data_IF_062338012813
#
_entry.id   IF_062338012813
#
_cell.length_a   1.000
_cell.length_b   1.000
_cell.length_c   1.000
_cell.angle_alpha   90.00
_cell.angle_beta   90.00
_cell.angle_gamma   90.00
#
_symmetry.space_group_name_H-M   'P 1'
#
loop_
_entity.id
_entity.type
_entity.pdbx_description
1 polymer ?
#
# COMPACT_ATOMS: atom_id res chain seq x y z
N UNK A 1 -22.07 -15.71 10.86
CA UNK A 1 -20.23 -15.43 10.37
C UNK A 1 -20.17 -15.59 9.07
N UNK A 2 -20.70 -16.62 8.36
CA UNK A 2 -20.29 -17.20 6.79
C UNK A 2 -20.66 -15.48 5.78
N UNK A 3 -21.55 -15.71 6.15
CA UNK A 3 -22.51 -14.42 4.99
C UNK A 3 -21.83 -13.16 4.88
N UNK A 4 -21.69 -12.16 6.80
CA UNK A 4 -21.04 -11.09 6.38
C UNK A 4 -19.30 -11.50 5.98
N UNK A 5 -18.55 -12.24 6.14
CA UNK A 5 -17.23 -12.09 5.85
C UNK A 5 -17.35 -12.12 4.50
N UNK A 6 -17.92 -13.21 4.00
CA UNK A 6 -17.68 -12.91 2.61
C UNK A 6 -18.12 -11.73 1.42
N UNK A 7 -19.38 -10.97 2.12
CA UNK A 7 -19.64 -9.79 2.17
C UNK A 7 -18.68 -8.69 2.19
N UNK A 8 -18.00 -8.93 2.93
CA UNK A 8 -16.62 -8.06 3.31
C UNK A 8 -15.40 -8.36 2.49
N UNK A 9 -15.01 -9.21 2.11
CA UNK A 9 -14.27 -10.08 1.14
C UNK A 9 -14.64 -9.40 -0.08
N UNK A 10 -15.95 -9.78 -0.68
CA UNK A 10 -16.29 -8.93 -2.10
C UNK A 10 -16.14 -7.73 -2.20
N UNK A 11 -16.76 -6.72 -1.10
CA UNK A 11 -17.38 -5.18 -1.05
C UNK A 11 -15.98 -5.33 -1.00
N UNK A 12 -14.79 -5.66 -0.17
CA UNK A 12 -13.33 -5.03 -0.70
C UNK A 12 -12.46 -5.37 -1.51
N UNK A 13 -12.56 -6.45 -1.95
CA UNK A 13 -12.09 -6.72 -3.52
C UNK A 13 -12.69 -5.69 -4.35
N UNK A 14 -13.88 -6.17 -4.77
CA UNK A 14 -14.59 -4.60 -5.72
C UNK A 14 -14.61 -3.13 -5.04
N UNK A 15 -14.44 -3.03 -3.97
CA UNK A 15 -13.70 -1.51 -3.73
C UNK A 15 -11.90 -1.45 -4.30
N UNK A 16 -11.18 -2.38 -3.66
CA UNK A 16 -10.16 -2.31 -4.27
C UNK A 16 -9.94 -2.03 -5.39
N UNK A 17 -10.83 -3.05 -6.29
CA UNK A 17 -11.00 -2.97 -7.95
C UNK A 17 -10.97 -1.89 -8.66
N UNK A 18 -12.05 -1.03 -7.84
CA UNK A 18 -12.82 0.76 -8.26
C UNK A 18 -11.45 1.39 -7.93
N UNK A 19 -10.59 1.50 -6.92
CA UNK A 19 -9.31 2.31 -6.65
C UNK A 19 -8.46 2.10 -7.42
N UNK A 20 -7.82 0.89 -7.79
CA UNK A 20 -6.84 0.45 -9.18
C UNK A 20 -7.37 1.15 -10.20
N UNK A 21 -8.75 0.79 -10.90
CA UNK A 21 -9.05 1.55 -12.36
C UNK A 21 -9.20 2.98 -12.36
N UNK A 22 -9.65 3.40 -11.14
CA UNK A 22 -9.69 4.86 -11.14
C UNK A 22 -8.34 5.43 -10.96
N UNK A 23 -7.36 5.02 -10.52
CA UNK A 23 -6.25 5.57 -10.20
C UNK A 23 -5.26 5.39 -11.04
N UNK A 24 -5.29 3.91 -12.04
CA UNK A 24 -4.72 3.73 -12.94
C UNK A 24 -4.21 4.53 -14.04
N UNK A 25 -4.63 5.47 -14.47
CA UNK A 25 -4.04 6.39 -15.35
C UNK A 25 -3.06 7.40 -14.74
N UNK A 26 -3.17 7.81 -13.45
CA UNK A 26 -2.28 8.07 -12.84
C UNK A 26 -1.01 7.47 -12.73
N UNK A 27 -0.86 6.23 -12.42
CA UNK A 27 0.04 5.69 -11.81
C UNK A 27 0.79 5.08 -13.39
N UNK A 28 0.39 4.96 -14.59
CA UNK A 28 0.56 4.76 -15.64
C UNK A 28 1.86 5.56 -16.10
N UNK A 29 1.01 7.43 -16.18
CA UNK A 29 1.51 8.44 -15.82
C UNK A 29 2.79 8.81 -15.61
N UNK A 30 2.64 8.54 -13.87
CA UNK A 30 3.92 8.67 -12.81
C UNK A 30 5.11 7.90 -13.91
N UNK A 31 4.42 6.09 -14.06
CA UNK A 31 5.58 5.41 -14.39
C UNK A 31 6.54 5.82 -15.72
N UNK A 32 5.37 6.23 -16.76
CA UNK A 32 5.91 6.58 -17.96
C UNK A 32 7.06 8.04 -17.88
N UNK A 33 6.46 9.18 -16.91
CA UNK A 33 7.71 10.12 -16.74
C UNK A 33 8.72 9.42 -15.60
N UNK A 34 8.96 8.83 -14.95
CA UNK A 34 9.52 8.05 -14.30
C UNK A 34 11.14 7.19 -14.91
N UNK A 35 10.75 6.99 -16.68
CA UNK A 35 11.35 5.91 -17.44
C UNK A 35 12.66 6.45 -17.88
N UNK A 36 13.64 5.94 -18.19
CA UNK A 36 15.12 7.03 -18.03
C UNK A 36 15.06 6.87 -20.11
N UNK A 37 13.57 6.69 -20.64
CA UNK A 37 13.71 6.28 -22.09
C UNK A 37 12.72 7.79 -22.40
N UNK A 38 12.46 8.48 -21.71
CA UNK A 38 11.55 9.94 -21.58
C UNK A 38 10.29 9.41 -21.89
N UNK A 39 9.39 10.34 -21.43
CA UNK A 39 7.88 10.13 -21.37
C UNK A 39 7.38 9.43 -22.69
N UNK A 40 7.51 10.14 -23.74
CA UNK A 40 6.75 10.22 -24.78
C UNK A 40 7.34 9.25 -25.91
N UNK A 41 9.18 8.79 -25.92
CA UNK A 41 9.42 7.19 -26.02
C UNK A 41 8.97 6.01 -25.27
N UNK A 42 8.29 6.57 -24.13
CA UNK A 42 7.56 5.22 -23.47
C UNK A 42 5.89 5.12 -22.91
N UNK A 43 5.93 5.64 -24.52
CA UNK A 43 3.88 5.62 -24.94
C UNK A 43 3.35 6.33 -24.83
N UNK A 44 4.05 7.83 -24.20
CA UNK A 44 2.96 9.16 -24.40
C UNK A 44 1.85 8.64 -23.49
N UNK A 45 0.70 9.74 -23.92
CA UNK A 45 -0.59 9.17 -23.25
C UNK A 45 -1.15 7.68 -23.88
N UNK A 46 -0.66 6.92 -25.21
CA UNK A 46 -1.28 6.04 -25.52
C UNK A 46 -1.38 5.20 -24.72
N UNK A 47 -2.44 4.31 -25.00
CA UNK A 47 -2.55 2.78 -24.65
C UNK A 47 -2.26 2.85 -22.68
N UNK A 48 -2.79 4.14 -22.17
CA UNK A 48 -2.64 4.12 -20.32
C UNK A 48 -3.78 3.10 -19.57
N UNK A 49 -4.57 3.06 -20.22
CA UNK A 49 -4.96 1.13 -19.81
C UNK A 49 -4.21 -0.05 -19.68
N UNK A 50 -3.30 -0.09 -20.79
CA UNK A 50 -2.39 -1.25 -20.95
C UNK A 50 -2.00 -1.76 -19.40
N UNK A 51 -2.75 -3.18 -19.46
CA UNK A 51 -2.14 -3.79 -17.93
C UNK A 51 -3.32 -4.00 -16.74
N UNK A 52 -4.44 -3.37 -17.37
CA UNK A 52 -5.60 -3.12 -16.42
C UNK A 52 -6.35 -4.75 -15.84
N UNK A 53 -6.11 -5.72 -16.93
CA UNK A 53 -6.58 -7.12 -16.71
C UNK A 53 -5.64 -7.83 -15.54
N UNK A 54 -4.36 -7.24 -15.84
CA UNK A 54 -3.55 -7.58 -15.11
C UNK A 54 -3.53 -7.27 -13.60
N UNK A 55 -3.94 -5.99 -13.71
CA UNK A 55 -4.11 -5.56 -12.15
C UNK A 55 -5.48 -6.27 -11.86
N UNK A 56 -6.45 -6.18 -12.23
CA UNK A 56 -7.61 -6.43 -11.71
C UNK A 56 -7.75 -8.17 -11.82
N UNK A 57 -6.94 -9.07 -12.04
CA UNK A 57 -6.92 -10.35 -11.92
C UNK A 57 -6.02 -10.98 -10.36
N UNK A 58 -5.21 -9.89 -10.21
CA UNK A 58 -4.33 -9.48 -9.32
C UNK A 58 -5.04 -9.15 -7.62
N UNK A 59 -6.04 -8.48 -7.82
CA UNK A 59 -6.44 -7.56 -6.48
C UNK A 59 -6.91 -8.46 -6.16
N UNK A 60 -7.95 -9.17 -6.50
CA UNK A 60 -9.27 -10.45 -5.54
C UNK A 60 -8.24 -11.17 -4.96
N UNK A 61 -7.42 -12.17 -5.68
CA UNK A 61 -6.63 -12.97 -4.31
C UNK A 61 -5.54 -11.95 -3.29
N UNK A 62 -5.07 -11.30 -3.69
CA UNK A 62 -4.57 -10.46 -3.13
C UNK A 62 -5.39 -9.62 -1.39
N UNK A 63 -6.91 -9.32 -1.92
CA UNK A 63 -7.75 -9.15 -1.00
C UNK A 63 -8.29 -10.52 0.21
N UNK A 64 -8.31 -11.37 -0.79
CA UNK A 64 -8.33 -12.74 -0.34
C UNK A 64 -7.82 -13.19 0.75
N UNK A 65 -6.55 -13.24 0.40
CA UNK A 65 -5.24 -13.31 1.38
C UNK A 65 -5.36 -12.84 2.52
N UNK A 66 -5.33 -11.54 2.49
CA UNK A 66 -4.90 -10.45 3.63
C UNK A 66 -6.41 -10.69 4.66
N UNK A 67 -7.73 -11.08 4.19
CA UNK A 67 -8.62 -11.37 5.41
C UNK A 67 -8.64 -12.29 5.95
N UNK A 68 -8.20 -13.96 4.56
CA UNK A 68 -8.03 -14.71 5.37
C UNK A 68 -6.81 -14.81 6.70
N UNK A 69 -5.60 -14.12 6.18
CA UNK A 69 -4.43 -14.14 7.27
C UNK A 69 -4.82 -13.45 8.49
N UNK A 70 -5.64 -12.84 7.94
CA UNK A 70 -6.42 -11.49 9.23
C UNK A 70 -7.31 -12.02 10.35
N UNK A 71 -8.01 -12.94 9.76
CA UNK A 71 -9.14 -13.88 10.68
C UNK A 71 -8.20 -14.87 11.46
N UNK A 72 -7.88 -15.72 10.12
CA UNK A 72 -6.88 -16.78 10.62
C UNK A 72 -5.74 -16.61 12.25
N UNK A 73 -5.15 -15.26 12.00
CA UNK A 73 -4.14 -15.13 13.01
C UNK A 73 -5.20 -14.04 14.24
N UNK A 74 -6.33 -13.63 14.04
CA UNK A 74 -7.18 -13.36 15.08
C UNK A 74 -7.75 -14.32 15.95
N UNK A 75 -8.28 -15.67 15.07
CA UNK A 75 -8.49 -16.42 15.98
C UNK A 75 -7.67 -17.38 16.45
N UNK A 76 -6.11 -17.25 16.12
CA UNK A 76 -4.90 -17.85 16.71
C UNK A 76 -4.78 -17.13 17.74
N UNK A 77 -4.34 -16.14 18.06
CA UNK A 77 -4.38 -14.78 19.41
C UNK A 77 -5.38 -14.96 19.69
N UNK A 78 -6.55 -15.27 19.51
CA UNK A 78 -8.44 -15.29 21.00
C UNK A 78 -8.34 -16.57 21.53
N UNK A 79 -7.47 -17.67 20.75
CA UNK A 79 -8.02 -19.25 21.13
C UNK A 79 -6.98 -19.18 22.25
N UNK A 80 -5.74 -18.57 22.32
CA UNK A 80 -4.71 -19.23 23.27
C UNK A 80 -4.32 -17.94 24.48
N UNK A 81 -5.07 -17.85 25.12
CA UNK A 81 -5.02 -16.63 26.51
C UNK A 81 -3.82 -15.53 26.50
N UNK A 82 -4.42 -14.76 27.55
CA UNK A 82 -3.72 -13.34 27.63
C UNK A 82 -3.69 -12.16 26.65
N UNK A 83 -3.96 -12.63 25.49
CA UNK A 83 -4.33 -11.77 24.41
C UNK A 83 -5.85 -11.05 24.04
N UNK A 84 -6.43 -11.94 24.98
CA UNK A 84 -8.18 -12.06 24.84
C UNK A 84 -8.60 -10.64 25.33
N UNK A 85 -8.19 -9.84 25.90
CA UNK A 85 -8.40 -8.64 27.36
C UNK A 85 -8.45 -7.69 26.56
N UNK A 86 -10.22 -7.02 26.85
CA UNK A 86 -10.57 -5.66 25.96
C UNK A 86 -9.55 -4.77 25.44
N UNK A 87 -8.37 -4.53 26.79
CA UNK A 87 -7.08 -3.04 26.27
C UNK A 87 -6.19 -3.83 25.57
N UNK A 88 -6.25 -5.11 25.24
CA UNK A 88 -5.35 -5.57 24.03
C UNK A 88 -5.43 -5.88 22.59
N UNK A 89 -7.07 -5.73 22.35
CA UNK A 89 -7.85 -6.08 21.28
C UNK A 89 -7.01 -4.91 20.01
N UNK A 90 -6.50 -3.68 20.11
CA UNK A 90 -6.18 -2.66 19.36
C UNK A 90 -4.62 -3.48 18.97
N UNK A 91 -4.09 -3.99 19.80
CA UNK A 91 -2.57 -5.04 19.28
C UNK A 91 -2.66 -6.38 18.41
N UNK A 92 -3.78 -7.12 19.14
CA UNK A 92 -3.80 -8.28 18.38
C UNK A 92 -4.34 -7.70 17.19
N UNK A 93 -5.35 -6.80 16.92
CA UNK A 93 -5.40 -6.29 15.56
C UNK A 93 -4.65 -5.66 14.17
N UNK A 94 -3.39 -4.87 15.19
CA UNK A 94 -2.20 -4.25 14.29
C UNK A 94 -1.29 -5.54 14.10
N UNK A 95 -1.61 -6.88 14.85
CA UNK A 95 -0.64 -7.87 14.79
C UNK A 95 -1.14 -8.81 13.32
N UNK A 96 -2.53 -8.80 13.21
CA UNK A 96 -3.00 -9.79 12.53
C UNK A 96 -3.30 -8.78 11.03
N UNK A 97 -3.28 -6.86 11.19
CA UNK A 97 -3.38 -6.41 9.70
C UNK A 97 -1.68 -6.80 9.21
N UNK A 98 -1.25 -6.49 10.21
CA UNK A 98 0.58 -6.63 9.77
C UNK A 98 0.74 -8.03 8.97
N UNK A 99 0.20 -8.97 9.38
CA UNK A 99 0.82 -10.56 8.96
C UNK A 99 0.14 -10.21 7.83
N UNK A 100 -1.40 -10.20 7.40
CA UNK A 100 -2.16 -9.88 6.67
C UNK A 100 -1.56 -9.34 5.49
N UNK A 101 -1.12 -7.94 5.52
CA UNK A 101 -0.38 -6.97 4.63
C UNK A 101 1.27 -7.87 4.32
N UNK A 102 1.92 -8.88 5.37
CA UNK A 102 3.14 -9.38 4.76
C UNK A 102 2.29 -10.43 3.63
N UNK A 103 1.30 -11.68 4.11
CA UNK A 103 0.93 -11.96 2.97
C UNK A 103 0.16 -12.01 1.83
N UNK A 104 -0.32 -10.84 1.81
CA UNK A 104 -0.99 -10.08 0.88
C UNK A 104 0.47 -10.01 -0.14
N UNK A 105 1.13 -9.19 0.18
CA UNK A 105 2.28 -8.61 -0.34
C UNK A 105 2.98 -9.83 -1.53
N UNK A 106 3.14 -10.91 -0.70
CA UNK A 106 3.44 -12.10 -1.54
C UNK A 106 2.84 -12.04 -2.75
N UNK A 107 1.74 -12.05 -2.72
CA UNK A 107 1.13 -12.24 -3.90
C UNK A 107 0.52 -10.95 -4.57
N UNK A 108 0.70 -9.84 -4.31
CA UNK A 108 0.29 -8.26 -4.96
C UNK A 108 2.16 -8.14 -5.68
N UNK A 109 2.62 -8.67 -5.40
CA UNK A 109 4.44 -8.48 -5.76
C UNK A 109 4.55 -9.20 -7.72
N UNK A 110 4.03 -10.44 -7.56
CA UNK A 110 4.17 -11.02 -8.92
C UNK A 110 2.94 -10.30 -9.33
N UNK A 111 1.95 -9.94 -9.40
CA UNK A 111 1.06 -9.22 -10.42
C UNK A 111 1.62 -7.84 -10.47
N UNK A 112 2.63 -7.03 -9.66
CA UNK A 112 3.06 -5.68 -10.34
C UNK A 112 3.95 -5.95 -10.39
N UNK A 113 4.68 -6.99 -10.91
CA UNK A 113 6.07 -7.22 -12.14
C UNK A 113 5.15 -7.47 -13.13
N UNK A 114 4.58 -8.12 -13.70
CA UNK A 114 3.53 -8.11 -14.48
C UNK A 114 2.84 -6.94 -15.23
N UNK A 115 2.39 -5.93 -14.41
CA UNK A 115 1.92 -4.50 -14.33
C UNK A 115 3.00 -3.78 -15.03
N UNK A 116 4.38 -4.19 -13.92
CA UNK A 116 5.29 -3.05 -14.43
C UNK A 116 6.28 -3.49 -15.97
N UNK A 117 6.67 -5.13 -16.35
CA UNK A 117 6.68 -5.17 -17.52
C UNK A 117 5.97 -4.89 -18.56
N UNK A 118 4.87 -4.61 -18.65
CA UNK A 118 3.86 -4.05 -19.29
C UNK A 118 3.74 -2.69 -19.78
N UNK A 119 3.97 -1.86 -18.90
CA UNK A 119 3.88 -0.48 -18.60
C UNK A 119 5.19 0.22 -18.69
N UNK A 120 6.54 -0.24 -18.48
CA UNK A 120 7.69 0.31 -18.49
C UNK A 120 9.07 -0.55 -18.52
N UNK A 121 9.37 -1.51 -18.61
CA UNK A 121 10.85 -2.66 -19.09
C UNK A 121 10.61 -4.24 -19.30
N UNK A 122 10.78 -4.79 -19.67
CA UNK A 122 11.03 -6.32 -19.46
C UNK A 122 12.34 -6.58 -18.69
N UNK A 123 13.57 -6.25 -18.03
CA UNK A 123 14.40 -7.25 -18.19
C UNK A 123 15.05 -6.76 -16.69
N UNK A 124 13.90 -6.62 -15.69
CA UNK A 124 14.58 -6.86 -14.20
C UNK A 124 14.41 -7.90 -12.99
N UNK A 125 15.31 -8.66 -12.47
CA UNK A 125 14.88 -9.52 -12.09
C UNK A 125 14.19 -9.35 -10.63
N UNK A 126 12.82 -10.66 -10.99
CA UNK A 126 12.26 -11.06 -10.11
C UNK A 126 11.93 -10.47 -8.57
N UNK A 127 13.39 -11.59 -8.11
CA UNK A 127 13.52 -11.37 -6.60
C UNK A 127 14.19 -10.09 -5.96
N UNK A 128 14.66 -9.84 -7.19
CA UNK A 128 15.15 -7.69 -6.71
C UNK A 128 13.73 -6.92 -6.45
N UNK A 129 13.04 -6.74 -7.57
CA UNK A 129 11.44 -6.34 -7.02
C UNK A 129 10.61 -7.16 -6.35
N UNK A 130 11.06 -8.43 -5.54
CA UNK A 130 10.31 -8.28 -4.49
C UNK A 130 10.98 -7.53 -3.20
N UNK A 131 12.32 -7.82 -3.17
CA UNK A 131 12.96 -7.87 -2.18
C UNK A 131 12.91 -5.88 -1.97
N UNK A 132 12.87 -5.45 -2.97
CA UNK A 132 12.75 -3.79 -2.95
C UNK A 132 11.04 -3.28 -2.50
N UNK A 133 10.12 -4.13 -3.05
CA UNK A 133 8.79 -3.70 -2.67
C UNK A 133 8.31 -4.29 -0.95
N UNK A 134 8.99 -5.09 -0.59
CA UNK A 134 8.80 -5.96 1.12
C UNK A 134 9.57 -4.78 1.67
N UNK A 135 10.87 -4.45 1.12
CA UNK A 135 11.68 -2.91 1.99
C UNK A 135 10.79 -1.84 2.34
N UNK A 136 10.12 -1.76 1.64
CA UNK A 136 8.95 -0.30 1.38
C UNK A 136 7.76 -0.54 2.33
N UNK A 137 7.29 -1.59 1.87
CA UNK A 137 6.03 -1.92 2.79
C UNK A 137 5.69 -2.35 3.87
N UNK A 138 6.80 -3.07 4.45
CA UNK A 138 6.81 -3.04 5.78
C UNK A 138 7.15 -2.05 6.61
N UNK A 139 8.13 -1.02 6.65
CA UNK A 139 7.95 0.43 7.00
C UNK A 139 6.50 1.00 7.21
N UNK A 140 6.17 0.60 6.04
CA UNK A 140 4.73 1.59 5.93
C UNK A 140 3.32 1.34 6.52
N UNK A 141 3.42 -0.21 6.94
CA UNK A 141 2.35 -0.63 7.65
C UNK A 141 3.00 -0.49 9.29
N UNK A 142 4.28 -0.56 9.42
CA UNK A 142 4.60 -0.47 11.17
C UNK A 142 4.65 0.72 11.23
N UNK A 143 4.21 2.41 10.30
CA UNK A 143 3.40 3.53 10.55
C UNK A 143 2.12 3.53 10.88
N UNK A 144 1.41 2.68 9.76
CA UNK A 144 0.14 3.45 9.35
C UNK A 144 -0.95 2.21 9.85
N UNK A 145 -0.14 1.32 10.57
CA UNK A 145 -1.70 0.33 11.55
C UNK A 145 -1.65 0.89 12.93
N UNK A 146 -0.58 1.48 13.29
CA UNK A 146 -0.92 1.89 14.92
C UNK A 146 -1.17 3.11 14.61
N UNK A 147 -1.06 3.73 14.27
CA UNK A 147 -1.86 5.25 13.84
C UNK A 147 -2.92 5.25 13.90
N UNK A 148 -2.93 4.21 12.73
CA UNK A 148 -4.28 3.86 12.39
C UNK A 148 -5.75 3.81 13.85
N UNK A 149 -4.71 2.40 14.26
CA UNK A 149 -5.37 2.30 15.60
C UNK A 149 -5.81 3.19 16.88
N UNK A 150 -4.57 3.81 16.80
CA UNK A 150 -4.82 5.01 17.94
C UNK A 150 -5.19 6.15 17.90
N UNK A 151 -5.61 6.64 16.56
CA UNK A 151 -6.63 7.49 16.03
C UNK A 151 -8.54 6.98 16.07
N UNK A 152 -8.31 5.37 15.83
CA UNK A 152 -9.25 5.07 16.13
C UNK A 152 -10.04 4.93 17.90
N UNK A 153 -9.09 4.50 18.86
CA UNK A 153 -9.00 4.70 19.96
C UNK A 153 -9.31 6.02 20.42
N UNK A 154 -9.02 7.30 19.81
CA UNK A 154 -9.21 8.42 20.45
C UNK A 154 -10.52 9.25 19.88
N UNK A 155 -11.05 8.79 18.92
CA UNK A 155 -12.21 8.76 18.15
C UNK A 155 -13.27 8.45 18.85
N UNK A 156 -13.39 6.82 19.18
CA UNK A 156 -14.13 6.31 19.83
C UNK A 156 -14.15 6.58 21.00
N UNK A 157 -13.70 7.04 22.07
CA UNK A 157 -13.73 7.58 23.25
C UNK A 157 -14.37 8.90 23.13
N UNK A 158 -14.13 9.46 22.23
CA UNK A 158 -14.61 11.16 22.49
C UNK A 158 -16.56 10.96 22.34
N UNK A 159 -16.78 9.61 21.69
CA UNK A 159 -18.07 9.46 20.76
C UNK A 159 -18.61 8.74 21.91
N UNK A 160 -18.03 7.96 22.58
CA UNK A 160 -18.76 6.88 23.55
C UNK A 160 -19.28 5.41 22.91
N UNK A 161 -19.47 5.52 21.80
CA UNK A 161 -19.98 4.25 20.94
C UNK A 161 -18.64 3.81 19.57
N UNK A 162 -19.34 2.80 18.79
CA UNK A 162 -18.16 2.05 17.93
C UNK A 162 -18.36 2.87 16.83
N UNK A 163 -16.84 3.20 16.36
CA UNK A 163 -16.67 4.32 14.87
C UNK A 163 -17.75 3.20 13.87
N UNK A 164 -18.45 4.22 13.34
CA UNK A 164 -18.70 3.96 11.92
C UNK A 164 -17.69 3.67 10.43
N UNK A 165 -17.90 2.65 9.65
CA UNK A 165 -17.06 2.66 8.55
C UNK A 165 -16.07 3.76 8.04
N UNK A 166 -16.93 4.74 7.80
CA UNK A 166 -16.64 6.01 7.49
C UNK A 166 -15.08 6.76 8.24
N UNK A 167 -15.38 6.86 9.24
CA UNK A 167 -14.57 7.40 10.35
C UNK A 167 -13.36 6.43 10.85
N UNK A 168 -13.76 5.58 10.96
CA UNK A 168 -12.53 4.62 10.57
C UNK A 168 -11.63 4.40 9.27
N UNK A 169 -12.31 5.14 8.35
CA UNK A 169 -11.52 4.81 7.11
C UNK A 169 -10.54 6.35 7.04
N UNK A 170 -11.01 7.80 7.25
CA UNK A 170 -10.73 9.13 7.73
C UNK A 170 -9.80 8.74 8.70
N UNK A 171 -9.51 8.13 9.43
CA UNK A 171 -8.46 7.85 10.44
C UNK A 171 -7.11 6.97 9.27
N UNK A 172 -7.67 6.45 8.82
CA UNK A 172 -7.09 5.08 7.51
C UNK A 172 -6.61 6.03 6.47
N UNK A 173 -6.87 7.32 6.36
CA UNK A 173 -6.13 8.09 5.32
C UNK A 173 -5.53 8.99 5.97
N UNK A 174 -5.51 9.55 7.18
CA UNK A 174 -4.49 10.11 7.72
C UNK A 174 -3.84 9.78 8.32
N UNK A 175 -3.76 8.49 8.87
CA UNK A 175 -2.30 7.33 9.10
C UNK A 175 -1.69 6.87 7.85
N UNK A 176 -2.32 6.58 6.87
CA UNK A 176 -1.51 6.80 5.51
C UNK A 176 -1.09 7.32 5.01
N UNK A 177 -1.27 9.03 5.09
CA UNK A 177 -1.11 9.83 4.77
C UNK A 177 0.40 10.50 5.86
N UNK A 178 0.15 9.97 6.76
CA UNK A 178 1.34 10.21 7.74
C UNK A 178 2.78 9.23 7.58
N UNK A 179 2.15 8.04 7.45
CA UNK A 179 2.92 6.85 7.20
C UNK A 179 3.45 6.98 5.99
N UNK A 180 3.12 7.62 4.90
CA UNK A 180 3.93 7.63 3.49
C UNK A 180 5.05 8.92 3.69
N UNK A 181 4.33 10.05 4.31
CA UNK A 181 5.55 11.36 5.06
C UNK A 181 7.16 10.69 5.36
N UNK A 182 6.77 9.88 6.34
CA UNK A 182 7.83 9.17 7.31
C UNK A 182 8.47 7.75 6.58
N UNK A 183 7.83 7.27 5.45
CA UNK A 183 8.51 6.19 4.47
C UNK A 183 9.00 7.09 3.08
N UNK A 184 9.05 8.17 3.00
CA UNK A 184 9.35 9.22 2.28
C UNK A 184 10.77 9.33 1.51
N UNK A 185 11.96 8.98 2.57
CA UNK A 185 13.51 9.03 2.42
C UNK A 185 13.69 7.66 1.89
N UNK A 186 12.79 6.27 2.12
CA UNK A 186 13.11 5.54 1.92
C UNK A 186 12.63 5.04 0.27
N UNK A 187 11.66 5.55 -0.36
CA UNK A 187 11.11 5.76 -1.75
C UNK A 187 12.24 6.35 -2.18
N UNK A 188 12.60 7.50 -1.98
CA UNK A 188 14.01 8.40 -2.70
C UNK A 188 14.80 7.37 -2.64
N UNK A 189 15.51 6.74 -1.75
CA UNK A 189 16.62 5.83 -1.67
C UNK A 189 16.37 4.37 -2.79
N UNK A 190 15.18 4.25 -2.56
CA UNK A 190 14.84 3.31 -3.69
C UNK A 190 14.77 2.96 -4.89
N UNK A 191 14.32 4.77 -5.18
CA UNK A 191 13.91 4.83 -6.36
C UNK A 191 15.55 5.51 -7.49
N UNK A 192 15.73 6.07 -6.74
CA UNK A 192 17.36 6.03 -6.69
C UNK A 192 18.50 4.99 -6.93
N UNK A 193 18.44 4.06 -6.39
CA UNK A 193 18.70 2.65 -6.92
C UNK A 193 18.41 2.26 -7.73
N UNK A 194 16.82 1.81 -8.28
CA UNK A 194 16.57 1.45 -9.22
C UNK A 194 17.18 2.34 -11.04
N UNK A 195 16.77 3.79 -10.64
CA UNK A 195 17.24 4.44 -11.72
C UNK A 195 18.80 4.61 -11.64
N UNK A 196 20.06 4.03 -10.82
CA UNK A 196 21.38 3.70 -10.84
C UNK A 196 21.55 3.18 -11.98
N UNK A 197 22.55 3.83 -12.66
CA UNK A 197 23.50 3.28 -13.85
C UNK A 197 24.27 1.74 -13.26
N UNK A 198 24.29 0.96 -14.20
CA UNK A 198 24.66 -0.51 -13.23
C UNK A 198 26.41 -0.38 -13.38
N UNK A 199 26.69 -0.54 -12.33
CA UNK A 199 27.75 0.03 -11.82
C UNK A 199 28.53 0.72 -11.02
N UNK A 200 27.53 1.97 -11.14
CA UNK A 200 27.79 2.97 -9.68
C UNK A 200 27.92 2.51 -8.51
N UNK A 201 28.54 3.34 -7.14
CA UNK A 201 28.49 3.51 -6.10
C UNK A 201 26.82 3.09 -5.66
N UNK A 202 26.04 4.08 -5.77
CA UNK A 202 24.52 4.43 -5.84
C UNK A 202 23.69 2.81 -6.29
N UNK A 203 24.55 1.91 -7.32
CA UNK A 203 23.73 0.94 -7.74
C UNK A 203 24.52 -0.39 -6.51
N UNK A 204 24.66 -0.25 -5.85
CA UNK A 204 25.06 -1.59 -4.51
C UNK A 204 23.87 -1.51 -3.90
N UNK A 205 23.28 -1.28 -4.12
CA UNK A 205 21.92 -1.65 -3.19
C UNK A 205 22.34 -1.15 -1.33
N UNK A 206 22.89 -0.46 -1.52
CA UNK A 206 23.30 0.27 0.26
C UNK A 206 22.88 1.65 0.31
N UNK A 207 21.27 1.13 0.88
CA UNK A 207 19.72 2.26 1.60
C UNK A 207 20.62 3.53 1.88
N UNK A 208 21.21 3.84 3.33
CA UNK A 208 22.22 4.14 4.21
C UNK A 208 23.11 5.57 3.50
N UNK A 209 24.24 4.09 2.74
CA UNK A 209 24.76 4.97 1.32
C UNK A 209 23.91 6.00 0.70
N UNK A 210 23.09 5.57 -0.01
CA UNK A 210 22.10 6.47 -0.80
C UNK A 210 21.16 7.87 -0.38
N UNK A 211 21.20 7.24 0.88
CA UNK A 211 20.77 8.22 1.59
C UNK A 211 21.62 9.78 2.37
N UNK A 212 22.54 9.42 2.50
CA UNK A 212 23.78 9.91 2.87
C UNK A 212 24.10 11.04 1.72
N UNK A 213 24.39 10.43 0.80
CA UNK A 213 24.62 10.73 -0.18
C UNK A 213 23.37 12.11 -1.26
N UNK A 214 22.30 11.92 -0.62
CA UNK A 214 21.34 12.27 -0.90
C UNK A 214 21.17 13.62 0.20
N UNK A 215 21.21 13.46 0.96
CA UNK A 215 21.56 14.22 2.26
C UNK A 215 22.54 15.25 1.71
N UNK A 216 23.80 15.21 1.56
CA UNK A 216 24.90 15.80 0.88
C UNK A 216 24.87 16.38 -0.14
N UNK A 217 24.12 16.08 -1.59
CA UNK A 217 23.55 16.90 -2.40
C UNK A 217 22.72 18.01 -2.73
N UNK A 218 21.57 17.53 -1.74
CA UNK A 218 20.29 18.18 -2.05
C UNK A 218 19.62 18.43 -0.53
N UNK A 219 20.02 18.30 0.97
CA UNK A 219 19.46 18.34 1.94
C UNK A 219 17.87 17.43 2.25
N UNK A 220 17.38 18.66 3.22
CA UNK A 220 16.08 18.00 3.16
C UNK A 220 15.21 17.66 2.31
N UNK A 221 15.05 18.98 1.61
CA UNK A 221 14.15 18.83 0.57
C UNK A 221 14.30 17.85 -0.49
N UNK A 222 15.76 16.87 -0.94
CA UNK A 222 15.94 15.91 -1.27
C UNK A 222 15.52 14.48 -0.91
N UNK A 223 15.28 14.65 0.14
CA UNK A 223 15.09 13.78 1.43
C UNK A 223 13.55 13.36 1.26
N UNK A 224 12.79 14.38 1.22
CA UNK A 224 10.96 14.65 1.29
C UNK A 224 10.72 14.79 -0.26
N UNK A 225 11.51 14.93 -1.53
CA UNK A 225 10.74 14.91 -2.66
C UNK A 225 9.82 14.23 -3.11
N UNK A 226 8.74 14.69 -3.44
CA UNK A 226 8.15 13.95 -3.74
C UNK A 226 6.60 13.44 -2.60
N UNK A 227 6.76 13.56 -1.61
CA UNK A 227 6.34 13.60 -0.18
C UNK A 227 4.76 14.09 -0.31
N UNK A 228 4.42 15.12 -0.82
CA UNK A 228 3.37 15.89 -0.74
C UNK A 228 2.38 14.81 -2.36
N UNK A 229 3.04 14.69 -3.61
CA UNK A 229 1.87 13.45 -4.09
C UNK A 229 1.72 12.67 -4.00
N UNK A 230 2.55 11.92 -3.15
CA UNK A 230 2.33 10.95 -2.01
C UNK A 230 1.22 10.64 -1.15
N UNK A 231 1.07 11.51 -0.41
CA UNK A 231 0.34 11.81 0.58
C UNK A 231 -1.48 12.36 0.28
N UNK A 232 -1.66 12.83 -0.98
CA UNK A 232 -2.54 13.17 -2.00
C UNK A 232 -3.26 11.77 -2.17
N UNK A 233 -2.13 10.99 -3.35
CA UNK A 233 -2.60 9.75 -3.79
C UNK A 233 -3.29 9.12 -2.97
N UNK A 234 -2.62 8.49 -1.15
CA UNK A 234 -3.02 7.75 -0.29
C UNK A 234 -4.70 8.12 0.26
N UNK A 235 -4.60 9.76 0.45
CA UNK A 235 -5.59 9.79 0.87
C UNK A 235 -6.74 10.09 -0.53
N UNK A 236 -6.42 10.34 -1.93
CA UNK A 236 -7.63 10.17 -2.91
C UNK A 236 -8.37 8.21 -2.61
N UNK A 237 -6.89 8.12 -2.88
CA UNK A 237 -7.17 5.84 -3.02
C UNK A 237 -7.94 5.91 -1.55
N UNK A 238 -7.69 6.36 -0.19
CA UNK A 238 -8.88 5.84 0.62
C UNK A 238 -9.73 6.45 0.81
N UNK A 239 -10.18 7.58 0.30
CA UNK A 239 -11.95 8.09 0.14
C UNK A 239 -12.33 7.39 -1.52
N UNK A 240 -11.85 6.96 -2.19
CA UNK A 240 -12.47 6.18 -3.28
C UNK A 240 -12.90 4.63 -2.99
N UNK A 241 -11.43 4.18 -1.92
CA UNK A 241 -11.81 2.76 -1.19
C UNK A 241 -13.30 3.09 -0.50
N UNK A 242 -13.57 4.09 0.48
CA UNK A 242 -14.09 4.14 1.14
C UNK A 242 -15.64 3.92 0.24
N UNK A 243 -15.91 4.94 -0.61
CA UNK A 243 -16.82 5.68 -1.06
C UNK A 243 -17.93 3.81 -2.32
N UNK A 244 -16.54 3.27 -2.95
CA UNK A 244 -16.96 2.42 -3.43
C UNK A 244 -17.30 0.65 -2.20
N UNK A 245 -16.63 0.35 -1.40
CA UNK A 245 -16.67 0.22 -0.48
C UNK A 245 -18.12 -0.45 0.62
N UNK A 246 -18.24 1.29 1.14
CA UNK A 246 -19.83 1.18 1.60
C UNK A 246 -21.05 1.12 0.15
N UNK A 247 -20.75 1.72 -0.81
CA UNK A 247 -21.92 1.42 -1.88
C UNK A 247 -21.84 -0.16 -1.81
N UNK A 248 -20.83 -0.85 -2.39
CA UNK A 248 -21.11 -2.34 -2.79
C UNK A 248 -21.78 -3.02 -1.44
N UNK A 249 -21.44 -2.27 0.17
CA UNK A 249 -22.16 -3.05 1.19
C UNK A 249 -23.38 -2.77 1.25
N UNK A 250 -23.85 -1.71 1.14
CA UNK A 250 -25.52 -1.31 0.65
C UNK A 250 -26.11 -1.89 0.06
N UNK A 251 -25.36 -1.83 -1.27
CA UNK A 251 -26.65 -2.96 -2.19
C UNK A 251 -25.91 -4.63 -1.94
N UNK A 252 -25.27 -5.23 -1.30
CA UNK A 252 -25.09 -6.99 -0.84
C UNK A 252 -26.28 -7.06 0.53
N UNK A 253 -26.58 -5.89 1.01
CA UNK A 253 -27.22 -6.48 2.57
C UNK A 253 -28.70 -6.14 2.22
#
# INVERSE_FOLDING_TARGET
FHCRFFVAVLAGGCAGMCVDLTLFPLDTIKTRLQSQQGFYKAGGFRGIYAGVPSAAVGSFPNAAAFFVTYECTKSLLGAGGALAAPHVAPVTNMLAASLGEIVACLIRVPTEVVKQRTQACPSSATYNILLTTLREEIPFSLVQFPLWEYLKMLWSQRQGHTLHSWQSAVCGAFAGAVAAFATTPLDVAKTRIMLAKAGSATASGNIPLVLLDVWRSRGLPGLFAGSMPRMAFISMGGFIFLGAYEKIRRTLL
#
